data_IF_531504896128
#
_entry.id   IF_531504896128
#
_cell.length_a   1.000
_cell.length_b   1.000
_cell.length_c   1.000
_cell.angle_alpha   90.00
_cell.angle_beta   90.00
_cell.angle_gamma   90.00
#
_symmetry.space_group_name_H-M   'P 1'
#
loop_
_entity.id
_entity.type
_entity.pdbx_description
1 polymer ?
#
# COMPACT_ATOMS: atom_id res chain seq x y z
N UNK A 1 -19.29 19.01 -16.90
CA UNK A 1 -19.23 18.64 -15.35
C UNK A 1 -19.28 19.06 -14.57
N UNK A 2 -20.36 18.90 -13.37
CA UNK A 2 -20.47 20.24 -12.15
C UNK A 2 -19.20 19.89 -10.65
N UNK A 3 -18.65 20.83 -10.67
CA UNK A 3 -17.84 20.74 -9.40
C UNK A 3 -18.17 19.66 -8.43
N UNK A 4 -19.61 19.06 -8.02
CA UNK A 4 -19.63 18.00 -7.15
C UNK A 4 -19.86 16.52 -7.88
N UNK A 5 -20.08 16.33 -9.46
CA UNK A 5 -19.46 15.34 -10.35
C UNK A 5 -18.06 14.98 -9.67
N UNK A 6 -17.59 16.31 -10.29
CA UNK A 6 -15.58 16.23 -9.89
C UNK A 6 -15.82 15.73 -8.58
N UNK A 7 -16.24 16.28 -7.60
CA UNK A 7 -15.65 15.75 -6.24
C UNK A 7 -16.17 14.14 -5.98
N UNK A 8 -17.11 13.62 -6.53
CA UNK A 8 -17.80 12.60 -6.18
C UNK A 8 -16.72 11.23 -6.57
N UNK A 9 -16.44 11.64 -7.71
CA UNK A 9 -15.37 10.87 -8.72
C UNK A 9 -14.07 11.11 -7.93
N UNK A 10 -13.86 11.67 -7.52
CA UNK A 10 -12.37 12.30 -7.03
C UNK A 10 -12.61 11.14 -5.88
N UNK A 11 -13.44 11.03 -4.97
CA UNK A 11 -14.16 9.91 -3.77
C UNK A 11 -14.29 9.09 -4.10
N UNK A 12 -14.61 8.48 -5.26
CA UNK A 12 -14.50 7.62 -5.38
C UNK A 12 -13.35 6.99 -5.88
N UNK A 13 -12.29 7.23 -6.51
CA UNK A 13 -11.00 6.73 -6.87
C UNK A 13 -10.18 6.73 -5.71
N UNK A 14 -10.32 7.76 -4.38
CA UNK A 14 -9.54 7.33 -3.27
C UNK A 14 -10.09 5.81 -2.24
N UNK A 15 -11.54 5.93 -2.49
CA UNK A 15 -11.89 4.82 -1.77
C UNK A 15 -11.33 3.27 -2.08
N UNK A 16 -11.12 3.29 -3.25
CA UNK A 16 -10.86 2.29 -4.22
C UNK A 16 -9.50 2.22 -3.86
N UNK A 17 -8.56 3.13 -4.15
CA UNK A 17 -7.05 3.11 -4.12
C UNK A 17 -6.75 2.58 -2.36
N UNK A 18 -7.36 3.46 -1.64
CA UNK A 18 -7.18 2.72 -0.05
C UNK A 18 -7.60 1.65 0.02
N UNK A 19 -8.75 1.02 -0.18
CA UNK A 19 -8.90 -0.59 0.06
C UNK A 19 -7.95 -1.25 -0.95
N UNK A 20 -7.66 -1.15 -1.74
CA UNK A 20 -6.40 -1.99 -2.53
C UNK A 20 -5.01 -1.35 -1.73
N UNK A 21 -4.29 -0.72 -1.25
CA UNK A 21 -3.48 -0.68 0.00
C UNK A 21 -3.74 -1.32 1.43
N UNK A 22 -5.17 -1.04 1.51
CA UNK A 22 -5.19 -2.14 3.05
C UNK A 22 -5.58 -3.42 2.81
N UNK A 23 -5.48 -4.45 1.46
CA UNK A 23 -5.59 -5.55 1.02
C UNK A 23 -3.94 -5.94 0.48
N UNK A 24 -3.42 -5.04 0.44
CA UNK A 24 -1.81 -5.13 -0.17
C UNK A 24 -0.64 -5.26 1.38
N UNK A 25 -1.12 -4.58 2.16
CA UNK A 25 -1.01 -4.23 3.75
C UNK A 25 -1.21 -5.53 4.61
N UNK A 26 -2.14 -6.22 4.22
CA UNK A 26 -2.51 -7.51 5.27
C UNK A 26 -1.82 -8.70 4.42
N UNK A 27 -1.63 -8.64 2.89
CA UNK A 27 -0.92 -9.47 2.25
C UNK A 27 0.50 -9.48 2.60
N UNK A 28 1.30 -8.45 2.70
CA UNK A 28 2.62 -8.43 3.23
C UNK A 28 3.13 -8.63 4.36
N UNK A 29 2.12 -8.59 5.52
CA UNK A 29 2.44 -8.35 6.66
C UNK A 29 2.21 -10.28 6.70
N UNK A 30 1.44 -10.81 6.28
CA UNK A 30 1.22 -12.43 6.05
C UNK A 30 2.33 -12.97 5.67
N UNK A 31 2.99 -12.18 4.48
CA UNK A 31 4.35 -13.15 4.32
C UNK A 31 5.17 -12.36 4.92
N UNK A 32 5.49 -11.82 5.69
CA UNK A 32 6.95 -11.19 6.73
C UNK A 32 6.79 -12.34 8.06
N UNK A 33 5.25 -12.43 8.12
CA UNK A 33 5.21 -13.49 9.41
C UNK A 33 5.72 -14.96 8.74
N UNK A 34 5.35 -15.45 7.59
CA UNK A 34 5.81 -16.54 7.19
C UNK A 34 6.79 -16.55 7.09
N UNK A 35 8.41 -15.76 6.45
CA UNK A 35 9.24 -15.62 6.64
C UNK A 35 10.00 -15.43 8.06
N UNK A 36 9.15 -15.10 8.53
CA UNK A 36 9.62 -15.03 10.30
C UNK A 36 9.60 -16.26 10.75
N UNK A 37 8.86 -17.43 10.71
CA UNK A 37 8.27 -18.72 11.16
C UNK A 37 9.52 -19.24 10.43
N UNK A 38 9.58 -19.19 9.23
CA UNK A 38 10.79 -20.18 8.57
C UNK A 38 11.83 -19.83 9.21
N UNK A 39 12.43 -18.67 9.20
CA UNK A 39 13.98 -17.60 9.86
C UNK A 39 13.54 -18.94 11.18
N UNK A 40 13.17 -18.91 12.24
CA UNK A 40 13.25 -19.68 13.54
C UNK A 40 13.15 -21.04 13.21
N UNK A 41 12.83 -21.57 12.14
CA UNK A 41 12.71 -22.91 12.24
C UNK A 41 14.03 -23.94 11.44
N UNK A 42 14.59 -22.82 10.57
CA UNK A 42 15.52 -23.16 9.55
C UNK A 42 16.88 -23.66 10.27
N UNK A 43 17.11 -23.39 11.84
CA UNK A 43 18.41 -24.01 12.19
C UNK A 43 18.28 -25.71 12.24
N UNK A 44 16.66 -25.87 12.12
CA UNK A 44 16.40 -27.42 12.66
C UNK A 44 15.57 -28.11 11.48
N UNK A 45 14.69 -27.63 10.96
CA UNK A 45 13.93 -27.84 9.43
C UNK A 45 14.80 -27.62 7.93
N UNK A 46 15.28 -28.50 7.42
CA UNK A 46 15.98 -28.27 6.05
C UNK A 46 14.62 -27.85 4.88
N UNK A 47 13.70 -28.19 4.98
CA UNK A 47 12.77 -27.55 4.17
C UNK A 47 12.22 -26.20 4.70
N UNK A 48 12.41 -25.77 5.97
CA UNK A 48 12.45 -24.27 6.03
C UNK A 48 13.53 -23.06 5.43
N UNK A 49 15.09 -23.85 5.66
CA UNK A 49 16.23 -23.98 4.53
C UNK A 49 16.10 -23.21 3.36
N UNK A 50 15.76 -24.82 3.08
CA UNK A 50 15.24 -24.64 1.18
C UNK A 50 14.58 -23.65 0.83
N UNK A 51 13.10 -23.22 1.20
CA UNK A 51 12.50 -21.88 1.01
C UNK A 51 12.38 -21.03 1.24
N UNK A 52 13.85 -20.74 2.42
CA UNK A 52 14.18 -19.36 2.25
C UNK A 52 15.17 -19.10 1.09
N UNK A 53 16.25 -19.98 1.08
CA UNK A 53 17.27 -19.95 0.40
C UNK A 53 16.09 -19.50 -1.11
N UNK A 54 15.20 -20.34 -1.42
CA UNK A 54 14.46 -20.03 -2.43
C UNK A 54 13.64 -18.64 -3.01
N UNK A 55 13.61 -18.15 -1.77
CA UNK A 55 12.60 -16.89 -1.47
C UNK A 55 14.05 -15.54 -1.53
N UNK A 56 15.61 -16.21 -0.86
CA UNK A 56 16.18 -15.24 -1.53
C UNK A 56 16.87 -15.15 -3.05
N UNK A 57 16.75 -15.78 -3.57
CA UNK A 57 17.00 -16.15 -5.24
C UNK A 57 15.65 -15.86 -5.95
N UNK A 58 14.87 -15.82 -5.27
CA UNK A 58 13.17 -14.98 -6.11
C UNK A 58 13.57 -13.42 -5.89
N UNK A 59 14.04 -12.99 -4.77
CA UNK A 59 14.09 -11.61 -4.41
C UNK A 59 15.31 -11.55 -4.16
N UNK A 60 16.31 -11.17 -4.56
CA UNK A 60 17.53 -11.15 -4.06
C UNK A 60 17.78 -9.34 -3.67
N UNK A 61 17.28 -8.74 -3.81
CA UNK A 61 16.79 -7.44 -3.57
C UNK A 61 15.66 -7.22 -1.90
N UNK A 62 14.78 -8.65 -2.05
CA UNK A 62 14.45 -8.33 -0.71
C UNK A 62 12.79 -7.77 -1.42
N UNK A 63 12.20 -7.27 -0.59
CA UNK A 63 11.28 -6.58 -0.27
C UNK A 63 10.99 -5.40 -1.20
N UNK A 64 12.41 -4.45 -2.02
CA UNK A 64 12.87 -2.79 -1.93
C UNK A 64 12.19 -2.76 -2.98
N UNK A 65 11.60 -3.05 -3.91
CA UNK A 65 10.39 -2.62 -4.93
C UNK A 65 9.18 -2.32 -4.60
N UNK A 66 8.96 -3.34 -3.70
CA UNK A 66 7.51 -3.68 -3.67
C UNK A 66 7.40 -2.29 -1.95
N UNK A 67 8.38 -2.14 -1.64
CA UNK A 67 8.83 -1.43 -0.64
C UNK A 67 8.34 0.00 -1.70
N UNK A 68 9.40 0.48 -2.46
CA UNK A 68 9.18 1.78 -2.78
C UNK A 68 8.08 1.90 -3.14
N UNK A 69 7.14 0.68 -4.33
CA UNK A 69 6.07 1.07 -4.99
C UNK A 69 5.15 1.76 -4.28
N UNK A 70 4.68 0.95 -2.88
CA UNK A 70 4.04 1.26 -2.00
C UNK A 70 4.39 2.87 -1.32
N UNK A 71 5.42 2.99 -1.33
CA UNK A 71 5.89 4.54 -0.54
C UNK A 71 5.09 5.38 -1.84
N UNK A 72 5.37 5.55 -3.32
CA UNK A 72 4.84 6.27 -4.35
C UNK A 72 3.37 6.21 -3.89
N UNK A 73 2.41 4.72 -3.66
CA UNK A 73 0.92 4.96 -4.07
C UNK A 73 0.82 5.95 -2.70
N UNK A 74 1.38 5.72 -1.47
CA UNK A 74 1.15 6.46 0.26
C UNK A 74 1.06 7.85 -0.43
N UNK A 75 2.32 8.50 -1.07
CA UNK A 75 2.64 9.63 -1.42
C UNK A 75 1.67 10.39 -2.16
N UNK A 76 1.03 9.44 -3.38
CA UNK A 76 -0.44 9.63 -4.11
C UNK A 76 -1.37 10.15 -3.40
N UNK A 77 -1.51 9.13 -2.59
CA UNK A 77 -3.14 9.41 -1.66
C UNK A 77 -2.97 10.89 -0.81
N UNK A 78 -1.54 10.76 -0.61
CA UNK A 78 -1.68 11.92 0.47
C UNK A 78 -1.93 13.25 -0.28
N UNK A 79 -1.12 13.35 -0.90
CA UNK A 79 -1.46 14.80 -1.75
C UNK A 79 -3.03 15.01 -2.45
N UNK A 80 -3.44 13.87 -2.81
CA UNK A 80 -4.86 14.01 -3.34
C UNK A 80 -5.62 14.06 -2.35
N UNK A 81 -5.57 13.50 -1.01
CA UNK A 81 -6.30 14.29 0.36
C UNK A 81 -5.94 15.44 0.49
N UNK A 82 -4.60 16.19 0.06
CA UNK A 82 -4.72 17.44 0.39
C UNK A 82 -5.46 18.63 -0.54
N UNK A 83 -5.49 17.65 -2.12
CA UNK A 83 -6.25 18.66 -3.04
C UNK A 83 -7.52 18.50 -2.72
N UNK A 84 -8.27 17.37 -1.98
CA UNK A 84 -9.23 17.53 -1.93
C UNK A 84 -9.94 18.39 -0.72
N UNK A 85 -8.94 18.59 0.47
CA UNK A 85 -9.40 18.96 1.60
C UNK A 85 -9.52 20.89 1.32
N UNK A 86 -8.30 21.26 -0.13
CA UNK A 86 -8.44 22.44 -0.41
C UNK A 86 -9.14 22.99 -1.24
N UNK A 87 -10.27 22.29 -1.94
CA UNK A 87 -11.50 22.36 -2.69
C UNK A 87 -12.19 22.00 -2.00
N UNK A 88 -12.64 21.49 -0.80
CA UNK A 88 -13.82 21.89 0.10
C UNK A 88 -13.63 23.13 1.11
N UNK A 89 -12.43 23.72 1.20
CA UNK A 89 -12.54 24.78 1.63
C UNK A 89 -12.66 26.29 0.77
N UNK A 90 -12.60 25.76 -0.37
CA UNK A 90 -13.02 26.63 -1.38
C UNK A 90 -14.16 26.89 -1.41
N UNK A 91 -14.62 25.82 -1.62
CA UNK A 91 -16.25 25.99 -1.75
C UNK A 91 -16.84 26.56 -0.64
N UNK A 92 -16.26 25.84 0.89
CA UNK A 92 -16.61 26.71 1.97
C UNK A 92 -16.89 28.41 1.74
N UNK A 93 -15.72 29.05 1.48
CA UNK A 93 -15.26 30.11 1.49
C UNK A 93 -15.99 31.23 -0.05
N UNK A 94 -16.44 30.19 -1.14
CA UNK A 94 -17.38 31.02 -1.85
C UNK A 94 -18.89 31.08 -1.31
N UNK A 95 -19.23 30.28 -0.26
CA UNK A 95 -20.53 30.13 0.21
C UNK A 95 -20.98 31.56 1.60
N UNK A 96 -19.82 31.62 1.48
CA UNK A 96 -19.82 33.06 2.98
C UNK A 96 -20.15 34.38 1.77
#
# INVERSE_FOLDING_TARGET
>A
MTNTEQFESTLHVMKIQYEKIKKDYKKFKKLQQEISSLDARAAHDPEAKRKLAELAVTYPDGFKKEREALKVVVANFKNQTNQLKTKINNIRLSMM
#
